data_IF_302748207463
#
_entry.id   IF_302748207463
#
_cell.length_a   1.000
_cell.length_b   1.000
_cell.length_c   1.000
_cell.angle_alpha   90.00
_cell.angle_beta   90.00
_cell.angle_gamma   90.00
#
_symmetry.space_group_name_H-M   'P 1'
#
loop_
_entity.id
_entity.type
_entity.pdbx_description
1 polymer ?
#
# COMPACT_ATOMS: atom_id res chain seq x y z
N UNK A 1 21.51 -10.93 29.79
CA UNK A 1 21.81 -11.87 28.44
C UNK A 1 20.90 -11.37 27.05
N UNK A 2 21.77 -10.97 26.53
CA UNK A 2 21.26 -10.69 24.95
C UNK A 2 21.37 -11.67 24.40
N UNK A 3 20.13 -12.63 24.11
CA UNK A 3 20.26 -13.28 23.09
C UNK A 3 18.77 -13.81 22.56
N UNK A 4 18.57 -12.85 21.46
CA UNK A 4 18.38 -13.05 20.00
C UNK A 4 17.97 -12.33 18.97
N UNK A 5 19.40 -12.58 18.37
CA UNK A 5 20.00 -12.03 16.86
C UNK A 5 18.95 -12.62 16.28
N UNK A 6 18.13 -12.23 15.27
CA UNK A 6 17.13 -12.61 14.13
C UNK A 6 15.82 -13.27 14.86
N UNK A 7 15.29 -12.68 15.70
CA UNK A 7 13.98 -12.55 15.86
C UNK A 7 13.63 -11.01 15.27
N UNK A 8 13.85 -10.81 13.49
CA UNK A 8 13.29 -10.05 13.37
C UNK A 8 11.97 -10.35 13.02
N UNK A 9 10.93 -9.84 13.73
CA UNK A 9 9.27 -9.97 13.50
C UNK A 9 9.54 -9.75 12.42
N UNK A 10 8.49 -11.18 11.80
CA UNK A 10 7.80 -11.69 10.69
C UNK A 10 6.17 -10.74 10.73
N UNK A 11 6.38 -9.86 11.82
CA UNK A 11 5.06 -8.74 11.55
C UNK A 11 5.39 -7.73 10.37
N UNK A 12 4.22 -7.80 9.37
CA UNK A 12 4.11 -7.00 8.06
C UNK A 12 3.27 -6.07 8.99
N UNK A 13 3.84 -4.93 9.36
CA UNK A 13 3.39 -3.57 9.69
C UNK A 13 3.04 -3.06 8.44
N UNK A 14 1.55 -3.80 8.10
CA UNK A 14 1.03 -3.17 6.96
C UNK A 14 0.85 -1.98 7.23
N UNK A 15 0.69 -0.34 6.83
CA UNK A 15 -0.18 0.38 7.01
C UNK A 15 -1.63 0.25 7.39
N UNK A 16 -2.36 0.73 8.23
CA UNK A 16 -3.72 1.05 8.47
C UNK A 16 -4.57 1.29 7.29
N UNK A 17 -4.03 2.35 6.83
CA UNK A 17 -4.69 2.93 5.80
C UNK A 17 -4.96 2.22 4.71
N UNK A 18 -3.57 0.95 4.37
CA UNK A 18 -3.32 0.71 2.97
C UNK A 18 -4.32 -0.88 3.56
N UNK A 19 -4.45 -1.22 4.50
CA UNK A 19 -5.49 -2.32 4.59
C UNK A 19 -7.03 -2.32 4.63
N UNK A 20 -7.45 -0.71 4.91
CA UNK A 20 -8.69 -0.22 4.61
C UNK A 20 -8.64 0.00 3.24
N UNK A 21 -8.21 0.54 2.38
CA UNK A 21 -8.22 1.06 1.41
C UNK A 21 -7.89 -0.32 0.22
N UNK A 22 -7.92 -1.65 0.94
CA UNK A 22 -7.95 -2.60 -0.15
C UNK A 22 -9.19 -3.85 0.40
N UNK A 23 -9.49 -3.28 1.73
CA UNK A 23 -11.03 -3.55 2.15
C UNK A 23 -12.11 -2.89 1.64
N UNK A 24 -11.70 -1.84 1.05
CA UNK A 24 -13.11 -0.87 0.13
C UNK A 24 -13.50 -1.27 -0.56
N UNK A 25 -14.72 -1.92 -0.55
CA UNK A 25 -15.42 -2.63 -1.47
C UNK A 25 -16.71 -1.86 -2.35
N UNK A 26 -16.94 -0.46 -1.85
CA UNK A 26 -18.27 0.16 -1.92
C UNK A 26 -17.96 1.12 -3.50
N UNK A 27 -19.24 0.84 -4.40
CA UNK A 27 -19.18 1.36 -5.39
C UNK A 27 -18.45 3.10 -5.88
N UNK A 28 -18.82 3.50 -5.24
CA UNK A 28 -18.19 5.21 -5.09
C UNK A 28 -16.82 5.17 -4.93
N UNK A 29 -16.16 4.26 -3.95
CA UNK A 29 -14.22 4.05 -3.98
C UNK A 29 -14.11 3.15 -5.33
N UNK A 30 -14.69 2.53 -5.50
CA UNK A 30 -14.48 2.01 -7.12
C UNK A 30 -14.74 2.36 -8.00
N UNK A 31 -15.32 3.86 -7.91
CA UNK A 31 -14.97 4.44 -9.22
C UNK A 31 -13.85 5.84 -9.48
N UNK A 32 -14.25 6.20 -7.80
CA UNK A 32 -12.62 6.90 -7.18
C UNK A 32 -11.24 6.18 -8.40
N UNK A 33 -11.28 4.79 -7.49
CA UNK A 33 -10.02 3.96 -7.90
C UNK A 33 -9.53 3.76 -9.42
N UNK A 34 -11.07 3.96 -9.88
CA UNK A 34 -10.64 3.38 -11.52
C UNK A 34 -10.93 4.98 -12.11
N UNK A 35 -11.12 5.57 -12.03
CA UNK A 35 -10.42 7.14 -11.87
C UNK A 35 -9.47 7.72 -11.87
N UNK A 36 -8.52 7.27 -11.04
CA UNK A 36 -7.36 7.47 -10.25
C UNK A 36 -6.20 6.41 -11.54
N UNK A 37 -6.59 5.12 -11.70
CA UNK A 37 -6.10 4.24 -12.43
C UNK A 37 -5.74 4.82 -13.96
N UNK A 38 -6.82 5.69 -14.47
CA UNK A 38 -6.69 6.06 -15.80
C UNK A 38 -6.58 7.32 -16.19
N UNK A 39 -6.78 8.46 -14.91
CA UNK A 39 -5.77 9.35 -14.64
C UNK A 39 -4.37 9.54 -14.71
N UNK A 40 -3.76 8.76 -13.29
CA UNK A 40 -2.41 8.70 -13.57
C UNK A 40 -1.77 7.31 -14.40
N UNK A 41 -2.48 6.50 -14.91
CA UNK A 41 -2.06 4.72 -15.41
C UNK A 41 -1.18 3.51 -14.71
N UNK A 42 -2.10 3.98 -12.82
CA UNK A 42 -1.41 3.68 -12.43
C UNK A 42 -2.23 1.63 -12.26
N UNK A 43 -1.03 0.96 -11.41
CA UNK A 43 -2.01 -0.60 -11.81
C UNK A 43 -2.85 -0.05 -10.38
N UNK A 44 -3.16 -1.38 -10.26
CA UNK A 44 -4.52 -1.70 -8.86
C UNK A 44 -4.50 -2.06 -7.84
N UNK A 45 -2.84 -1.40 -7.05
CA UNK A 45 -1.96 -1.14 -6.08
C UNK A 45 -1.65 0.08 -6.11
N UNK A 46 -1.15 0.68 -7.32
CA UNK A 46 -0.60 2.52 -7.50
C UNK A 46 -2.05 3.02 -7.07
N UNK A 47 -3.38 2.53 -7.63
CA UNK A 47 -4.60 3.11 -7.15
C UNK A 47 -4.58 2.96 -5.42
N UNK A 48 -4.57 1.89 -5.18
CA UNK A 48 -4.72 1.29 -3.65
C UNK A 48 -4.08 2.16 -2.78
N UNK A 49 -3.15 2.53 -3.02
CA UNK A 49 -2.10 3.06 -2.37
C UNK A 49 -2.05 4.71 -2.08
N UNK A 50 -2.37 5.30 -3.17
CA UNK A 50 -3.45 6.96 -3.93
C UNK A 50 -4.92 6.53 -2.73
N UNK A 51 -5.14 5.86 -2.61
CA UNK A 51 -6.86 5.79 -1.74
C UNK A 51 -6.23 6.20 -0.19
N UNK A 52 -5.10 4.97 0.34
CA UNK A 52 -4.74 4.87 1.43
C UNK A 52 -3.91 5.87 1.69
N UNK A 53 -3.12 6.83 0.81
CA UNK A 53 -2.50 8.42 1.08
C UNK A 53 -3.60 9.28 1.53
N UNK A 54 -4.66 9.25 0.45
CA UNK A 54 -6.04 10.26 0.70
C UNK A 54 -6.45 9.78 1.73
N UNK A 55 -6.71 8.75 2.01
CA UNK A 55 -7.19 8.37 3.93
C UNK A 55 -6.34 9.28 5.06
N UNK A 56 -5.08 8.98 4.75
CA UNK A 56 -4.22 9.40 6.02
C UNK A 56 -3.94 10.51 5.88
N UNK A 57 -3.95 11.59 4.78
CA UNK A 57 -4.10 12.73 4.61
C UNK A 57 -5.53 13.17 5.54
N UNK A 58 -6.59 12.49 5.32
CA UNK A 58 -7.93 13.19 6.28
C UNK A 58 -7.94 12.95 7.40
N UNK A 59 -7.07 12.07 8.00
CA UNK A 59 -6.71 11.70 9.33
C UNK A 59 -5.69 12.49 9.84
N UNK A 60 -5.21 12.94 9.14
CA UNK A 60 -3.91 14.48 9.74
C UNK A 60 -2.77 13.15 10.13
N UNK A 61 -2.60 12.04 9.30
CA UNK A 61 -1.60 10.84 9.27
C UNK A 61 -0.40 11.12 8.42
N UNK A 62 0.71 11.21 8.24
CA UNK A 62 1.53 11.14 7.74
C UNK A 62 1.76 9.60 6.70
N UNK A 63 2.01 10.26 5.54
CA UNK A 63 0.94 8.80 4.51
C UNK A 63 2.65 8.01 4.73
N UNK A 64 2.70 6.67 4.63
CA UNK A 64 3.46 5.69 4.26
C UNK A 64 4.46 5.62 3.26
N UNK A 65 5.57 5.66 3.16
CA UNK A 65 5.73 5.35 1.85
C UNK A 65 6.15 3.80 1.58
N UNK A 66 5.85 2.88 0.85
CA UNK A 66 5.37 1.68 0.55
C UNK A 66 6.57 1.38 -0.43
N UNK A 67 8.02 1.07 0.24
CA UNK A 67 8.82 0.59 -1.25
C UNK A 67 8.86 -1.14 -1.44
N UNK A 68 8.26 -1.65 -2.33
CA UNK A 68 8.13 -3.29 -2.88
C UNK A 68 10.09 -3.24 -3.46
N UNK A 69 10.37 -4.57 -2.95
CA UNK A 69 11.39 -4.95 -3.93
C UNK A 69 11.54 -5.26 -5.26
N UNK A 70 12.03 -4.69 -6.21
CA UNK A 70 11.87 -5.14 -7.74
C UNK A 70 11.69 -6.70 -7.68
N UNK A 71 10.99 -7.09 -8.55
CA UNK A 71 10.73 -8.53 -8.36
C UNK A 71 11.96 -9.64 -9.13
N UNK A 72 12.46 -10.83 -7.68
CA UNK A 72 13.30 -11.24 -8.73
C UNK A 72 13.48 -12.07 -9.95
N UNK A 73 12.36 -11.94 -10.59
CA UNK A 73 12.23 -12.25 -11.87
C UNK A 73 12.76 -11.54 -13.05
N UNK A 74 12.82 -10.33 -12.76
CA UNK A 74 13.37 -8.92 -13.91
C UNK A 74 15.48 -9.31 -14.00
N UNK A 75 15.90 -9.84 -13.37
CA UNK A 75 17.21 -10.66 -13.20
C UNK A 75 17.40 -11.66 -13.83
N UNK A 76 16.82 -12.61 -14.42
CA UNK A 76 16.69 -13.42 -15.15
C UNK A 76 16.39 -13.53 -16.94
N UNK A 77 16.03 -12.35 -17.36
CA UNK A 77 16.02 -12.19 -18.64
C UNK A 77 17.36 -11.60 -19.42
#
# INVERSE_FOLDING_TARGET
MVLAKSMELLFRVVPPSLYLALAMTEAHEKKQRYDLMQSQGLDELGAALAVAQALDCKRGIEPATITFPSSPLENLA
#
